data_IF_624219432223
#
_entry.id   IF_624219432223
#
_cell.length_a   1.000
_cell.length_b   1.000
_cell.length_c   1.000
_cell.angle_alpha   90.00
_cell.angle_beta   90.00
_cell.angle_gamma   90.00
#
_symmetry.space_group_name_H-M   'P 1'
#
loop_
_entity.id
_entity.type
_entity.pdbx_description
1 polymer ?
#
# COMPACT_ATOMS: atom_id res chain seq x y z
N UNK A 1 3.66 -6.72 -4.99
CA UNK A 1 4.70 -7.52 -4.10
C UNK A 1 4.37 -8.42 -3.04
N UNK A 2 4.56 -9.47 -2.58
CA UNK A 2 4.38 -10.34 -0.93
C UNK A 2 5.78 -10.06 -1.21
N UNK A 3 5.71 -9.89 0.65
CA UNK A 3 6.51 -9.93 1.93
C UNK A 3 6.29 -10.89 2.64
N UNK A 4 7.19 -11.66 3.19
CA UNK A 4 7.36 -13.02 3.67
C UNK A 4 7.63 -12.49 5.34
N UNK A 5 6.74 -13.63 5.97
CA UNK A 5 7.22 -12.99 7.97
C UNK A 5 8.62 -12.61 7.78
N UNK A 6 9.44 -13.29 7.26
CA UNK A 6 10.81 -13.48 7.69
C UNK A 6 12.00 -11.79 7.04
N UNK A 7 10.95 -10.95 6.32
CA UNK A 7 11.18 -9.98 5.43
C UNK A 7 11.78 -10.19 3.61
N UNK A 8 11.85 -11.41 3.80
CA UNK A 8 11.55 -11.66 2.14
C UNK A 8 10.55 -11.37 0.99
N UNK A 9 11.07 -10.22 0.08
CA UNK A 9 10.46 -9.69 -0.49
C UNK A 9 10.07 -10.59 -2.16
N UNK A 10 9.05 -10.90 -2.45
CA UNK A 10 9.01 -11.45 -3.82
C UNK A 10 8.09 -10.27 -4.74
N UNK A 11 8.78 -10.49 -5.88
CA UNK A 11 8.00 -9.46 -7.18
C UNK A 11 7.54 -10.51 -7.87
N UNK A 12 5.90 -10.61 -7.74
CA UNK A 12 5.09 -11.92 -8.28
C UNK A 12 4.63 -11.55 -9.48
N UNK A 13 5.46 -10.19 -10.57
CA UNK A 13 4.33 -9.52 -11.38
C UNK A 13 5.64 -8.15 -12.04
N UNK A 14 5.65 -7.58 -13.39
CA UNK A 14 6.36 -6.84 -13.65
C UNK A 14 5.79 -5.17 -12.85
N UNK A 15 6.46 -4.18 -12.98
CA UNK A 15 5.73 -3.11 -12.09
C UNK A 15 4.41 -2.08 -13.10
N UNK A 16 4.58 -2.22 -14.14
CA UNK A 16 3.74 -1.62 -15.14
C UNK A 16 2.83 -2.52 -15.70
N UNK A 17 2.45 -3.81 -14.43
CA UNK A 17 1.70 -4.50 -15.02
C UNK A 17 -0.03 -4.15 -14.46
N UNK A 18 -1.18 -4.29 -15.02
CA UNK A 18 -2.32 -4.14 -14.54
C UNK A 18 -2.37 -5.40 -13.24
N UNK A 19 -2.71 -4.85 -12.16
CA UNK A 19 -2.95 -5.71 -10.52
C UNK A 19 -3.97 -5.43 -10.34
N UNK A 20 -4.87 -6.07 -9.75
CA UNK A 20 -6.09 -6.50 -9.38
C UNK A 20 -6.02 -6.51 -7.87
N UNK A 21 -6.17 -5.22 -6.93
CA UNK A 21 -5.52 -5.39 -5.25
C UNK A 21 -6.58 -4.32 -4.89
N UNK A 22 -6.65 -2.64 -5.03
CA UNK A 22 -7.02 -1.85 -4.64
C UNK A 22 -8.29 -1.56 -5.95
N UNK A 23 -9.66 -1.30 -5.28
CA UNK A 23 -10.87 -0.75 -5.96
C UNK A 23 -10.85 0.26 -6.16
N UNK A 24 -10.78 0.79 -7.41
CA UNK A 24 -10.72 2.11 -8.23
C UNK A 24 -9.57 3.20 -8.11
N UNK A 25 -8.32 2.40 -7.73
CA UNK A 25 -6.64 2.94 -7.51
C UNK A 25 -5.78 1.79 -8.23
N UNK A 26 -6.17 0.61 -8.84
CA UNK A 26 -5.45 -0.62 -9.10
C UNK A 26 -4.70 0.21 -10.50
N UNK A 27 -5.17 1.10 -11.42
CA UNK A 27 -4.61 1.31 -12.98
C UNK A 27 -3.59 2.41 -12.59
N UNK A 28 -3.43 2.97 -11.30
CA UNK A 28 -2.38 3.80 -11.28
C UNK A 28 -1.52 3.33 -9.82
N UNK A 29 -1.70 1.98 -9.20
CA UNK A 29 -1.23 1.67 -7.79
C UNK A 29 0.12 0.26 -7.91
N UNK A 30 0.90 0.30 -7.18
CA UNK A 30 2.12 -0.99 -6.78
C UNK A 30 0.98 -1.44 -5.52
N UNK A 31 0.61 -2.90 -5.53
CA UNK A 31 0.11 -3.66 -4.44
C UNK A 31 1.51 -4.15 -3.75
N UNK A 32 1.17 -4.38 -2.01
CA UNK A 32 2.37 -4.70 -1.33
C UNK A 32 1.72 -5.56 -0.24
N UNK A 33 1.56 -6.89 -0.67
CA UNK A 33 0.49 -7.52 0.04
C UNK A 33 1.94 -8.35 1.80
N UNK A 34 1.67 -8.69 2.35
CA UNK A 34 2.27 -8.75 4.06
C UNK A 34 1.78 -10.07 4.67
N UNK A 35 2.55 -11.06 4.29
CA UNK A 35 2.23 -12.49 5.06
C UNK A 35 1.81 -12.43 6.55
N UNK A 36 0.48 -12.51 6.70
CA UNK A 36 0.21 -12.56 8.10
C UNK A 36 -1.21 -12.39 8.23
N UNK A 37 -1.63 -12.38 9.63
CA UNK A 37 -3.05 -12.67 9.85
C UNK A 37 -3.62 -12.42 11.65
N UNK A 38 -4.54 -12.60 11.74
CA UNK A 38 -4.77 -12.09 13.27
C UNK A 38 -4.08 -12.75 14.45
N UNK A 39 -3.75 -14.15 14.16
CA UNK A 39 -2.51 -15.14 15.15
C UNK A 39 -1.97 -14.71 14.54
N UNK A 40 -1.05 -14.42 13.99
CA UNK A 40 0.57 -14.35 13.10
C UNK A 40 0.30 -12.76 12.76
N UNK A 41 0.90 -11.83 13.36
CA UNK A 41 0.65 -10.59 13.19
C UNK A 41 1.77 -9.99 12.57
N UNK A 42 2.01 -9.06 12.01
CA UNK A 42 3.11 -8.55 10.77
C UNK A 42 4.49 -8.22 12.23
N UNK A 43 5.70 -8.38 11.47
CA UNK A 43 6.99 -8.48 12.06
C UNK A 43 7.84 -7.68 11.98
N UNK A 44 8.97 -7.27 12.26
CA UNK A 44 9.94 -6.07 12.53
C UNK A 44 10.75 -5.89 11.03
N UNK A 45 10.83 -7.78 11.03
CA UNK A 45 11.42 -7.40 9.63
C UNK A 45 10.60 -7.32 8.35
N UNK A 46 9.00 -8.03 8.28
CA UNK A 46 8.44 -7.10 7.26
C UNK A 46 8.69 -5.15 7.45
N UNK A 47 8.35 -5.13 8.63
CA UNK A 47 8.17 -3.04 8.10
C UNK A 47 9.43 -2.77 7.75
N UNK A 48 11.12 -3.44 8.14
CA UNK A 48 12.08 -2.90 7.50
C UNK A 48 12.09 -3.28 5.60
N UNK A 49 11.92 -4.45 5.25
CA UNK A 49 11.71 -4.58 3.83
C UNK A 49 10.46 -4.29 3.40
N UNK A 50 9.90 -3.49 3.60
CA UNK A 50 8.03 -2.33 3.58
C UNK A 50 9.47 -1.23 3.24
N UNK A 51 9.68 -0.65 4.17
CA UNK A 51 10.44 0.49 4.39
C UNK A 51 11.67 0.43 2.92
N UNK A 52 12.51 -0.46 2.65
CA UNK A 52 13.05 -1.00 1.72
C UNK A 52 12.61 -0.39 0.74
N UNK A 53 11.65 -1.46 0.32
CA UNK A 53 10.84 -1.41 -1.24
C UNK A 53 10.21 -0.25 -1.26
N UNK A 54 9.52 0.95 -0.11
CA UNK A 54 9.09 1.81 -0.93
C UNK A 54 10.10 3.14 -0.85
N UNK A 55 11.25 3.05 -0.57
CA UNK A 55 12.27 3.65 -0.64
C UNK A 55 12.68 3.28 -2.27
N UNK A 56 13.06 2.02 -2.55
CA UNK A 56 13.16 1.32 -3.77
C UNK A 56 12.27 2.16 -5.03
N UNK A 57 11.13 1.71 -5.19
CA UNK A 57 9.85 2.42 -5.49
C UNK A 57 9.49 3.81 -5.63
N UNK A 58 9.82 4.60 -4.99
CA UNK A 58 10.09 6.08 -4.63
C UNK A 58 10.96 6.54 -5.59
N UNK A 59 12.20 5.78 -5.68
CA UNK A 59 13.65 6.38 -6.05
C UNK A 59 12.88 5.79 -7.70
N UNK A 60 12.49 4.79 -8.40
CA UNK A 60 12.54 4.40 -9.63
C UNK A 60 11.57 5.03 -10.35
N UNK A 61 10.23 5.76 -9.49
CA UNK A 61 9.02 5.56 -10.24
C UNK A 61 8.32 7.77 -9.01
N UNK A 62 7.62 8.23 -9.72
CA UNK A 62 7.30 9.21 -9.41
C UNK A 62 5.68 9.11 -8.44
N UNK A 63 6.54 8.51 -7.07
CA UNK A 63 5.76 7.89 -6.37
C UNK A 63 4.76 9.45 -5.55
N UNK A 64 3.82 9.47 -5.63
CA UNK A 64 3.22 10.58 -4.46
C UNK A 64 2.17 10.07 -3.48
N UNK A 65 1.85 9.25 -3.26
CA UNK A 65 1.02 8.60 -2.10
C UNK A 65 1.30 7.43 -1.49
N UNK A 66 1.42 7.01 -0.60
CA UNK A 66 1.56 5.57 0.60
C UNK A 66 0.68 5.66 1.44
N UNK A 67 -0.57 4.40 1.09
CA UNK A 67 -1.77 4.40 1.89
C UNK A 67 -1.59 2.75 2.64
N UNK A 68 -2.62 2.94 3.27
CA UNK A 68 -3.00 1.45 4.05
C UNK A 68 -4.20 1.20 3.16
N UNK A 69 -4.48 -0.46 2.73
CA UNK A 69 -5.42 -0.56 2.25
C UNK A 69 -6.74 -0.41 3.08
N UNK A 70 -6.72 -0.30 3.93
CA UNK A 70 -8.30 0.38 4.77
C UNK A 70 -8.19 1.15 4.28
N UNK A 71 -7.60 2.22 3.99
CA UNK A 71 -8.05 4.44 3.61
C UNK A 71 -8.03 4.46 2.30
N UNK A 72 -7.96 3.19 1.16
CA UNK A 72 -8.20 3.53 -0.18
C UNK A 72 -9.94 3.99 -0.65
N UNK A 73 -10.90 4.20 0.09
CA UNK A 73 -12.07 4.59 -0.20
C UNK A 73 -12.26 6.25 -0.16
N UNK A 74 -11.17 6.73 1.15
CA UNK A 74 -11.34 8.08 1.20
C UNK A 74 -10.65 8.84 0.15
N UNK A 75 -10.07 7.90 -1.26
CA UNK A 75 -10.28 8.51 -2.49
C UNK A 75 -11.21 8.82 -3.45
N UNK A 76 -12.42 8.53 -2.82
CA UNK A 76 -13.35 8.78 -3.67
C UNK A 76 -13.80 10.26 -3.95
N UNK A 77 -14.37 10.58 -4.99
CA UNK A 77 -14.19 12.13 -5.62
C UNK A 77 -13.25 12.90 -6.25
N UNK A 78 -11.92 12.32 -6.08
CA UNK A 78 -10.80 12.56 -6.41
C UNK A 78 -10.27 12.12 -8.30
N UNK A 79 -9.78 13.06 -8.73
CA UNK A 79 -9.68 12.55 -9.95
C UNK A 79 -9.14 11.56 -10.05
N UNK A 80 -8.48 10.65 -9.13
CA UNK A 80 -7.26 9.47 -9.15
C UNK A 80 -8.50 8.28 -9.00
N UNK A 81 -9.96 8.71 -8.65
CA UNK A 81 -10.79 7.19 -8.57
C UNK A 81 -11.60 7.10 -9.48
N UNK A 82 -11.23 5.66 -9.91
CA UNK A 82 -11.74 5.07 -11.37
C UNK A 82 -13.03 4.13 -10.96
N UNK A 83 -13.56 3.81 -9.77
CA UNK A 83 -14.34 2.86 -9.74
C UNK A 83 -16.09 3.47 -9.52
N UNK A 84 -16.60 3.02 -10.71
CA UNK A 84 -17.89 3.78 -11.41
C UNK A 84 -19.35 2.96 -10.36
N UNK A 85 -18.98 1.73 -9.81
CA UNK A 85 -20.38 0.43 -9.15
C UNK A 85 -20.37 1.49 -7.90
N UNK A 86 -21.10 2.33 -7.60
CA UNK A 86 -21.28 2.67 -5.83
C UNK A 86 -21.58 1.54 -4.82
N UNK A 87 -22.02 0.33 -5.40
CA UNK A 87 -21.76 -0.88 -4.42
C UNK A 87 -20.90 -1.82 -4.71
N UNK A 88 -19.83 -1.63 -5.29
CA UNK A 88 -18.47 -2.20 -5.16
C UNK A 88 -17.38 -1.92 -4.20
N UNK A 89 -17.82 -2.07 -3.33
CA UNK A 89 -16.57 -1.43 -2.36
C UNK A 89 -16.70 -2.54 -1.56
N UNK A 90 -15.37 -3.11 -0.79
CA UNK A 90 -15.09 -3.80 0.32
C UNK A 90 -14.41 -2.98 1.81
N UNK A 91 -14.60 -3.65 3.03
CA UNK A 91 -14.06 -2.90 4.18
C UNK A 91 -12.82 -3.79 4.28
N UNK A 92 -11.64 -2.93 4.64
CA UNK A 92 -10.69 -3.38 5.23
C UNK A 92 -9.93 -2.39 6.25
N UNK A 93 -8.99 -3.38 6.89
CA UNK A 93 -8.35 -3.42 7.94
C UNK A 93 -6.82 -3.25 7.72
N UNK A 94 -6.41 -4.30 6.75
CA UNK A 94 -5.04 -4.22 6.44
C UNK A 94 -3.94 -2.82 5.89
N UNK A 95 -2.90 -2.84 5.83
CA UNK A 95 -1.90 -3.57 6.72
C UNK A 95 -2.06 -3.47 8.64
N UNK A 96 -3.18 -3.18 8.63
CA UNK A 96 -3.13 -2.10 9.93
C UNK A 96 -2.65 -0.63 10.21
N UNK A 97 -3.51 0.09 11.48
CA UNK A 97 -2.85 1.73 11.35
C UNK A 97 -1.26 1.96 12.30
N UNK A 98 -1.05 1.11 13.30
CA UNK A 98 0.07 1.32 13.85
C UNK A 98 1.28 0.78 13.13
N UNK A 99 0.73 -0.18 12.04
CA UNK A 99 1.71 -0.59 11.13
C UNK A 99 2.16 0.58 9.98
N UNK A 100 0.99 0.70 9.39
CA UNK A 100 1.33 2.06 8.77
C UNK A 100 1.83 3.52 9.29
N UNK A 101 1.53 3.75 10.46
CA UNK A 101 2.09 4.81 11.06
C UNK A 101 3.65 4.87 11.22
N UNK A 102 4.31 3.41 11.49
CA UNK A 102 5.92 3.15 11.70
C UNK A 102 6.01 3.67 10.33
N UNK A 103 5.50 2.68 9.51
CA UNK A 103 6.23 2.83 8.01
C UNK A 103 6.21 4.31 7.34
N UNK A 104 5.01 5.22 7.75
CA UNK A 104 5.29 6.29 7.31
C UNK A 104 5.98 7.39 8.26
N UNK A 105 6.98 6.69 9.48
CA UNK A 105 7.46 7.60 9.75
C UNK A 105 9.01 6.91 9.89
N UNK A 106 9.19 6.13 9.68
CA UNK A 106 10.47 5.82 8.65
C UNK A 106 11.12 6.26 7.23
N UNK A 107 10.14 6.48 6.40
CA UNK A 107 10.39 6.83 5.31
C UNK A 107 9.65 8.73 5.41
N UNK A 108 9.53 9.11 6.50
CA UNK A 108 9.11 10.64 6.38
C UNK A 108 9.36 11.60 5.44
N UNK A 109 11.01 11.34 5.05
CA UNK A 109 11.97 12.10 4.29
C UNK A 109 11.70 12.03 2.66
N UNK A 110 11.06 11.14 2.55
CA UNK A 110 10.62 10.65 0.92
C UNK A 110 9.27 12.05 0.63
N UNK A 111 8.85 12.37 1.91
CA UNK A 111 7.69 13.27 1.95
C UNK A 111 6.05 13.05 1.29
N UNK A 112 6.02 11.48 0.99
CA UNK A 112 4.81 10.91 0.27
C UNK A 112 3.61 11.28 0.78
N UNK A 113 2.38 11.20 0.16
CA UNK A 113 1.74 12.20 1.20
C UNK A 113 0.46 10.78 1.57
N UNK A 114 -0.06 10.84 2.29
CA UNK A 114 -1.46 10.55 2.78
C UNK A 114 -2.28 9.98 2.19
N UNK A 115 -3.48 10.01 2.89
CA UNK A 115 -5.12 10.37 1.92
C UNK A 115 -5.31 11.69 1.82
N UNK A 116 -5.99 11.76 0.43
CA UNK A 116 -6.39 13.22 0.16
C UNK A 116 -6.99 13.91 1.23
N UNK A 117 -6.51 14.94 2.10
CA UNK A 117 -7.56 15.97 2.75
C UNK A 117 -8.60 16.65 2.08
N UNK A 118 -9.62 16.73 2.92
CA UNK A 118 -10.73 17.27 1.95
C UNK A 118 -10.48 18.79 2.56
#
# INVERSE_FOLDING_TARGET
YMVDRDGTIYRLMPDNYFARHVIGLNYCAIGVENVGSADFPLTDAQLKANEQLVRYLAKKYKIEYLIGHYEYSKFKGTSLWKETNPNYLTGKTDPGVSFMERIRNNVKDLLLKGVPTK
#
